data_IF_594782941918
#
_entry.id   IF_594782941918
#
_cell.length_a   1.000
_cell.length_b   1.000
_cell.length_c   1.000
_cell.angle_alpha   90.00
_cell.angle_beta   90.00
_cell.angle_gamma   90.00
#
_symmetry.space_group_name_H-M   'P 1'
#
loop_
_entity.id
_entity.type
_entity.pdbx_description
1 polymer ?
#
# COMPACT_ATOMS: atom_id res chain seq x y z
N UNK A 1 0.89 -31.54 -8.73
CA UNK A 1 0.72 -29.89 -8.73
C UNK A 1 0.31 -29.24 -7.35
N UNK A 2 1.38 -28.83 -6.62
CA UNK A 2 0.96 -28.96 -5.36
C UNK A 2 0.04 -27.89 -5.29
N UNK A 3 -0.82 -26.93 -5.47
CA UNK A 3 -1.83 -26.10 -5.62
C UNK A 3 -3.06 -26.71 -5.32
N UNK A 4 -3.11 -27.88 -6.40
CA UNK A 4 -4.19 -28.88 -6.72
C UNK A 4 -4.34 -29.50 -5.67
N UNK A 5 -3.17 -29.93 -4.72
CA UNK A 5 -3.26 -31.03 -3.86
C UNK A 5 -3.59 -30.00 -2.15
N UNK A 6 -3.27 -28.87 -2.35
CA UNK A 6 -3.52 -28.48 -1.03
C UNK A 6 -2.25 -28.26 -0.39
N UNK A 7 -1.11 -28.82 -0.98
CA UNK A 7 0.03 -28.75 -0.39
C UNK A 7 0.87 -27.29 0.88
N UNK A 8 1.12 -27.21 1.69
CA UNK A 8 1.57 -26.52 2.25
C UNK A 8 2.72 -25.55 2.02
N UNK A 9 2.48 -24.17 0.87
CA UNK A 9 3.46 -23.68 -0.14
C UNK A 9 3.39 -22.20 -0.07
N UNK A 10 2.29 -21.70 0.49
CA UNK A 10 1.81 -20.59 0.70
C UNK A 10 3.03 -20.15 2.55
N UNK A 11 3.20 -18.55 2.44
CA UNK A 11 4.07 -17.86 3.61
C UNK A 11 2.97 -18.19 4.63
N UNK A 12 1.44 -17.95 4.88
CA UNK A 12 0.77 -18.50 5.83
C UNK A 12 1.30 -19.51 6.31
N UNK A 13 1.23 -20.63 5.67
CA UNK A 13 1.53 -22.65 5.29
C UNK A 13 2.88 -22.40 6.51
N UNK A 14 3.94 -21.30 6.55
CA UNK A 14 5.24 -21.95 7.13
C UNK A 14 4.74 -22.35 8.86
N UNK A 15 5.47 -23.64 9.40
CA UNK A 15 6.08 -23.73 10.50
C UNK A 15 7.08 -24.31 10.45
N UNK A 16 7.56 -23.39 11.87
CA UNK A 16 8.69 -24.19 12.41
C UNK A 16 9.04 -24.62 13.51
N UNK A 17 9.63 -25.20 14.00
CA UNK A 17 9.95 -25.95 15.36
C UNK A 17 9.64 -25.39 16.51
N UNK A 18 9.05 -24.73 17.32
CA UNK A 18 8.68 -23.66 18.57
C UNK A 18 8.66 -22.03 17.93
N UNK A 19 7.69 -22.80 16.95
CA UNK A 19 7.48 -21.11 16.77
C UNK A 19 6.11 -20.48 17.58
N UNK A 20 6.38 -19.26 17.32
CA UNK A 20 4.79 -18.75 18.14
C UNK A 20 4.24 -17.70 17.35
N UNK A 21 2.84 -16.92 17.70
CA UNK A 21 2.11 -16.43 16.69
C UNK A 21 2.19 -14.68 17.27
N UNK A 22 2.51 -14.03 16.59
CA UNK A 22 2.33 -12.53 17.10
C UNK A 22 1.39 -12.16 15.99
N UNK A 23 0.85 -10.91 16.91
CA UNK A 23 0.00 -10.22 16.43
C UNK A 23 0.29 -8.80 16.86
N UNK A 24 0.45 -7.66 15.41
CA UNK A 24 0.47 -6.27 15.63
C UNK A 24 -0.52 -5.54 15.78
N UNK A 25 -0.57 -4.76 17.06
CA UNK A 25 -1.86 -4.00 17.20
C UNK A 25 -1.84 -3.08 15.84
N UNK A 26 -3.12 -2.18 15.61
CA UNK A 26 -3.12 -1.12 14.54
C UNK A 26 -4.10 -0.11 14.91
N UNK A 27 -3.83 1.17 14.48
CA UNK A 27 -5.26 2.12 14.94
C UNK A 27 -6.22 2.21 14.02
N UNK A 28 -7.19 1.64 15.01
CA UNK A 28 -8.52 1.95 14.12
C UNK A 28 -9.01 3.16 13.23
N UNK A 29 -8.51 4.04 12.54
CA UNK A 29 -8.53 4.98 12.46
C UNK A 29 -7.19 5.89 11.44
N UNK A 30 -7.58 5.85 10.38
CA UNK A 30 -6.99 6.98 9.43
C UNK A 30 -5.95 8.27 10.00
N UNK A 31 -5.01 8.50 9.52
CA UNK A 31 -4.10 9.80 9.88
C UNK A 31 -4.03 10.01 12.02
N UNK A 32 -3.42 8.67 12.33
CA UNK A 32 -3.64 8.31 13.59
C UNK A 32 -1.88 8.38 13.62
N UNK A 33 -1.67 8.24 14.86
CA UNK A 33 -0.03 7.92 15.25
C UNK A 33 0.04 6.86 16.64
N UNK A 34 0.61 6.58 16.97
CA UNK A 34 1.04 5.51 17.91
C UNK A 34 1.70 6.54 18.89
N UNK A 35 0.95 6.38 20.35
CA UNK A 35 1.77 7.39 21.24
C UNK A 35 2.02 6.10 22.71
N UNK A 36 1.72 4.77 22.31
CA UNK A 36 2.09 4.00 23.29
C UNK A 36 0.94 2.79 23.84
N UNK A 37 1.40 2.08 24.78
CA UNK A 37 0.29 1.08 25.01
C UNK A 37 0.54 0.40 27.02
N UNK A 38 -0.77 0.58 27.51
CA UNK A 38 -1.25 -0.47 28.48
C UNK A 38 -1.59 -1.85 28.19
N UNK A 39 -0.68 -2.59 28.34
CA UNK A 39 -0.69 -4.27 27.89
C UNK A 39 -0.86 -5.12 29.40
N UNK A 40 -0.70 -4.30 30.41
CA UNK A 40 -0.90 -5.11 32.11
C UNK A 40 -2.27 -6.33 31.86
N UNK A 41 -3.14 -5.96 31.70
CA UNK A 41 -4.22 -6.55 31.56
C UNK A 41 -4.08 -8.62 30.59
N UNK A 42 -3.13 -7.76 29.29
CA UNK A 42 -2.41 -8.92 28.67
C UNK A 42 -1.35 -9.59 29.12
N UNK A 43 -0.79 -8.96 29.95
CA UNK A 43 0.14 -9.84 30.78
C UNK A 43 -0.19 -10.73 31.59
N UNK A 44 0.31 -11.93 31.44
CA UNK A 44 -0.20 -13.31 32.61
C UNK A 44 -1.80 -13.57 31.64
N UNK A 45 -2.03 -13.04 30.55
CA UNK A 45 -3.12 -14.04 30.03
C UNK A 45 -2.76 -15.29 29.32
N UNK A 46 -3.53 -16.35 29.09
CA UNK A 46 -2.94 -17.90 28.86
C UNK A 46 -2.61 -18.60 27.35
N UNK A 47 -1.32 -18.88 27.63
CA UNK A 47 -0.35 -18.50 26.11
C UNK A 47 0.02 -17.37 25.62
N UNK A 48 0.35 -16.34 26.39
CA UNK A 48 0.87 -15.13 26.01
C UNK A 48 2.37 -15.60 26.95
N UNK A 49 3.21 -15.24 25.31
CA UNK A 49 4.89 -15.67 25.24
C UNK A 49 5.27 -14.17 26.51
N UNK A 50 4.74 -13.35 25.14
CA UNK A 50 5.59 -11.76 25.50
C UNK A 50 4.80 -10.44 24.94
N UNK A 51 4.84 -9.66 25.09
CA UNK A 51 4.26 -8.01 24.65
C UNK A 51 5.57 -7.30 24.27
N UNK A 52 5.47 -7.19 22.84
CA UNK A 52 6.99 -6.13 22.43
C UNK A 52 6.49 -5.50 22.21
N UNK A 53 6.81 -3.83 22.62
CA UNK A 53 6.69 -2.78 22.73
C UNK A 53 8.13 -2.16 21.92
N UNK A 54 7.98 -1.29 20.46
CA UNK A 54 8.62 -0.60 20.30
C UNK A 54 8.38 0.83 19.74
N UNK A 55 9.01 2.03 19.26
CA UNK A 55 8.17 3.05 19.29
C UNK A 55 7.42 3.29 18.54
N UNK A 56 7.27 2.59 17.41
CA UNK A 56 6.23 2.75 16.07
C UNK A 56 4.89 1.59 16.27
N UNK A 57 4.96 0.73 17.57
CA UNK A 57 3.82 -0.36 17.87
C UNK A 57 4.02 -1.44 18.68
N UNK A 58 3.12 -1.70 19.01
CA UNK A 58 2.87 -2.52 20.00
C UNK A 58 2.30 -3.98 19.75
N UNK A 59 3.05 -5.48 20.19
CA UNK A 59 2.37 -6.48 19.01
C UNK A 59 2.17 -7.45 20.82
N UNK A 60 1.68 -8.28 20.77
CA UNK A 60 1.07 -9.65 21.59
C UNK A 60 2.06 -10.71 20.71
N UNK A 61 3.01 -11.87 21.84
CA UNK A 61 3.10 -12.60 20.89
C UNK A 61 2.86 -14.35 21.86
N UNK A 62 1.82 -15.01 21.15
CA UNK A 62 1.47 -16.51 22.30
C UNK A 62 1.97 -17.08 21.65
N UNK A 63 1.52 -18.37 22.03
CA UNK A 63 1.74 -20.06 21.64
C UNK A 63 0.51 -20.31 20.34
N UNK A 64 -0.24 -19.81 20.22
CA UNK A 64 -1.33 -19.75 19.24
C UNK A 64 -1.69 -18.46 18.19
N UNK A 65 -2.24 -18.56 17.77
CA UNK A 65 -2.65 -17.27 17.06
C UNK A 65 -3.72 -17.00 17.56
N UNK A 66 -5.32 -17.51 18.02
CA UNK A 66 -6.41 -17.75 18.95
C UNK A 66 -6.09 -16.94 20.27
N UNK A 67 -4.96 -17.27 21.03
CA UNK A 67 -4.33 -16.77 22.12
C UNK A 67 -3.72 -15.56 22.09
N UNK A 68 -3.30 -14.95 21.10
CA UNK A 68 -2.36 -13.79 20.77
C UNK A 68 -3.59 -12.65 20.30
N UNK A 69 -4.63 -13.24 19.54
CA UNK A 69 -5.91 -12.56 19.46
C UNK A 69 -6.68 -11.99 20.61
N UNK A 70 -6.81 -12.90 21.45
CA UNK A 70 -7.38 -13.12 23.00
C UNK A 70 -7.09 -11.97 23.43
N UNK A 71 -5.23 -11.83 24.00
CA UNK A 71 -4.89 -10.74 24.50
C UNK A 71 -4.60 -9.66 23.68
N UNK A 72 -4.36 -9.52 22.37
CA UNK A 72 -4.50 -8.41 21.78
C UNK A 72 -5.55 -7.53 22.36
N UNK A 73 -7.07 -7.83 22.72
CA UNK A 73 -8.01 -7.26 22.39
C UNK A 73 -7.94 -6.88 24.36
N UNK A 74 -7.10 -7.18 25.14
CA UNK A 74 -6.98 -6.76 26.20
C UNK A 74 -5.53 -5.32 26.63
N UNK A 75 -5.11 -5.56 24.92
CA UNK A 75 -3.95 -4.34 25.30
C UNK A 75 -4.91 -2.75 25.03
N UNK A 76 -4.78 -1.60 25.59
CA UNK A 76 -4.86 -0.57 25.51
C UNK A 76 -3.75 0.12 24.85
N UNK A 77 -4.29 0.35 23.67
CA UNK A 77 -3.17 1.28 22.79
C UNK A 77 -3.26 3.19 22.47
N UNK A 78 -2.80 3.82 22.91
CA UNK A 78 -2.72 5.24 23.02
C UNK A 78 -2.55 5.40 21.66
N UNK A 79 -3.30 6.24 21.01
CA UNK A 79 -3.35 6.61 19.13
C UNK A 79 -3.69 7.80 19.70
N UNK A 80 -2.83 8.59 18.85
CA UNK A 80 -3.33 10.01 18.55
C UNK A 80 -3.92 10.43 17.02
N UNK A 81 -5.16 10.36 16.92
CA UNK A 81 -5.90 10.75 15.19
C UNK A 81 -5.75 12.36 15.59
N UNK A 82 -4.69 12.73 14.68
CA UNK A 82 -4.21 13.83 14.53
C UNK A 82 -5.77 14.93 13.61
N UNK A 83 -6.90 14.32 12.55
CA UNK A 83 -8.12 14.84 12.16
C UNK A 83 -9.12 13.71 12.05
N UNK A 84 -10.80 13.29 12.25
CA UNK A 84 -11.29 12.41 12.09
C UNK A 84 -12.24 13.23 10.51
N UNK A 85 -11.46 12.62 9.93
CA UNK A 85 -11.81 12.63 8.30
C UNK A 85 -13.38 11.92 7.91
N UNK A 86 -13.76 13.05 7.45
CA UNK A 86 -15.32 12.60 6.91
C UNK A 86 -15.23 11.99 5.11
N UNK A 87 -16.00 11.13 4.91
CA UNK A 87 -16.00 10.93 3.15
C UNK A 87 -15.77 11.57 2.47
N UNK A 88 -16.61 12.85 2.47
CA UNK A 88 -16.55 14.18 1.43
C UNK A 88 -15.26 15.39 1.45
N UNK A 89 -15.00 14.65 2.26
CA UNK A 89 -13.64 15.74 2.53
C UNK A 89 -12.38 15.15 1.71
N UNK A 90 -12.31 13.69 2.15
CA UNK A 90 -11.61 13.15 1.36
C UNK A 90 -11.96 13.29 -0.40
N UNK A 91 -13.15 13.27 -0.99
CA UNK A 91 -13.66 12.96 -1.90
C UNK A 91 -13.09 14.13 -2.61
N UNK A 92 -13.57 15.49 -1.62
CA UNK A 92 -12.81 17.12 -2.04
C UNK A 92 -11.43 17.06 -2.54
N UNK A 93 -10.97 16.40 -1.66
CA UNK A 93 -9.05 16.59 -2.08
C UNK A 93 -8.61 15.54 -3.47
N UNK A 94 -9.71 14.72 -3.89
CA UNK A 94 -9.87 13.84 -5.37
C UNK A 94 -10.09 14.83 -6.43
N UNK A 95 -10.51 16.14 -5.96
CA UNK A 95 -11.07 16.77 -7.16
C UNK A 95 -9.82 17.43 -8.07
N UNK A 96 -10.05 17.12 -9.60
CA UNK A 96 -9.22 17.99 -10.46
C UNK A 96 -9.42 19.47 -9.88
N UNK A 97 -8.74 20.44 -9.91
CA UNK A 97 -8.07 21.62 -9.43
C UNK A 97 -7.92 21.70 -8.27
N UNK A 98 -7.74 20.48 -7.73
CA UNK A 98 -7.32 20.46 -5.97
C UNK A 98 -5.93 20.02 -6.17
N UNK A 99 -5.19 20.48 -5.40
CA UNK A 99 -3.39 20.23 -5.32
C UNK A 99 -2.90 20.93 -6.70
N UNK A 100 -1.50 20.47 -6.63
CA UNK A 100 -0.72 20.86 -7.69
C UNK A 100 -0.88 20.50 -9.06
N UNK A 101 -0.62 21.51 -10.21
CA UNK A 101 -1.12 20.64 -11.53
C UNK A 101 0.63 20.39 -12.23
N UNK A 102 0.64 19.55 -13.16
CA UNK A 102 1.36 19.52 -13.77
C UNK A 102 1.23 18.49 -14.87
N UNK A 103 1.90 19.58 -16.53
CA UNK A 103 1.36 19.36 -18.01
C UNK A 103 2.43 18.26 -17.96
N UNK A 104 1.77 17.30 -18.56
CA UNK A 104 1.72 15.71 -18.98
C UNK A 104 2.17 15.57 -20.55
N UNK A 105 1.27 16.53 -21.28
CA UNK A 105 1.46 16.19 -22.64
C UNK A 105 0.84 17.45 -22.97
N UNK A 106 1.18 18.01 -24.45
CA UNK A 106 0.60 18.99 -24.75
C UNK A 106 1.47 19.24 -26.26
N UNK A 107 0.48 19.14 -27.35
CA UNK A 107 0.23 19.15 -29.10
C UNK A 107 -0.69 19.93 -29.15
N UNK A 108 -0.11 21.22 -30.32
CA UNK A 108 -1.01 21.79 -30.73
C UNK A 108 -1.74 23.32 -29.74
N UNK A 109 -2.52 23.62 -29.65
CA UNK A 109 -2.76 25.08 -29.24
C UNK A 109 -4.10 24.19 -28.49
N UNK A 110 -4.34 25.53 -27.16
CA UNK A 110 -5.22 24.70 -25.92
C UNK A 110 -6.34 25.92 -27.04
N UNK A 111 -7.41 25.39 -26.36
CA UNK A 111 -8.95 25.76 -26.57
C UNK A 111 -9.70 25.90 -25.42
N UNK A 112 -10.71 27.11 -25.41
CA UNK A 112 -11.74 27.85 -24.28
C UNK A 112 -12.70 28.11 -25.28
N UNK A 113 -13.90 28.21 -24.62
CA UNK A 113 -15.18 28.03 -24.66
C UNK A 113 -15.96 27.21 -24.39
N UNK A 114 -17.48 27.82 -24.46
CA UNK A 114 -19.06 27.09 -24.17
C UNK A 114 -18.79 25.82 -25.02
N UNK A 115 -18.28 25.83 -26.54
CA UNK A 115 -18.73 24.79 -26.99
C UNK A 115 -17.61 23.61 -26.92
N UNK A 116 -17.24 23.77 -26.06
CA UNK A 116 -16.72 22.27 -25.32
C UNK A 116 -17.02 21.42 -24.74
N UNK A 117 -17.43 20.57 -25.27
CA UNK A 117 -17.85 19.02 -24.07
C UNK A 117 -17.09 18.81 -22.96
N UNK A 118 -17.68 18.72 -22.11
CA UNK A 118 -17.14 18.37 -20.60
C UNK A 118 -17.65 17.40 -20.24
N UNK A 119 -16.70 16.20 -19.53
CA UNK A 119 -17.26 14.85 -18.69
C UNK A 119 -16.51 14.33 -17.59
N UNK A 120 -17.00 14.24 -16.49
CA UNK A 120 -16.20 13.93 -15.45
C UNK A 120 -16.41 12.30 -15.03
N UNK A 121 -15.36 11.89 -14.78
CA UNK A 121 -15.26 10.48 -14.08
C UNK A 121 -14.74 10.21 -12.66
N UNK A 122 -14.80 9.25 -11.96
CA UNK A 122 -14.21 9.23 -10.92
C UNK A 122 -14.06 8.02 -10.13
N UNK A 123 -13.32 7.17 -9.69
CA UNK A 123 -12.87 6.30 -9.55
C UNK A 123 -12.91 5.93 -7.74
N UNK A 124 -13.60 5.29 -7.47
CA UNK A 124 -13.26 4.99 -5.47
C UNK A 124 -11.68 4.31 -4.83
N UNK A 125 -10.91 4.17 -3.75
CA UNK A 125 -10.57 3.63 -3.38
C UNK A 125 -10.35 2.58 -3.29
N UNK A 126 -9.48 1.29 -3.59
CA UNK A 126 -9.78 -0.53 -4.12
C UNK A 126 -8.81 -0.70 -3.80
N UNK A 127 -9.06 -2.33 -2.87
CA UNK A 127 -8.36 -2.78 -2.27
C UNK A 127 -7.83 -3.70 -3.26
N UNK A 128 -6.50 -4.56 -3.14
CA UNK A 128 -6.36 -5.40 -3.26
C UNK A 128 -6.43 -6.73 -3.16
N UNK A 129 -7.51 -7.15 -2.45
CA UNK A 129 -8.38 -8.24 -1.94
C UNK A 129 -7.69 -9.66 -2.36
N UNK A 130 -6.03 -9.67 -1.98
CA UNK A 130 -5.79 -11.26 -2.55
C UNK A 130 -6.25 -12.17 -1.03
N UNK A 131 -6.55 -13.33 -1.56
CA UNK A 131 -6.73 -14.83 -1.10
C UNK A 131 -5.89 -15.08 0.36
N UNK A 132 -4.39 -14.45 0.57
CA UNK A 132 -3.65 -14.43 1.77
C UNK A 132 -3.52 -13.22 2.22
N UNK A 133 -3.48 -13.49 3.40
CA UNK A 133 -3.10 -11.95 3.77
C UNK A 133 -1.75 -11.61 3.97
N UNK A 134 -1.37 -10.07 4.07
CA UNK A 134 0.19 -9.94 4.13
C UNK A 134 0.68 -10.36 5.59
N UNK A 135 2.03 -11.06 5.12
CA UNK A 135 2.57 -11.26 6.94
C UNK A 135 4.04 -12.00 6.34
N UNK A 136 4.28 -12.57 7.31
CA UNK A 136 5.78 -13.48 7.44
C UNK A 136 6.30 -13.85 8.59
N UNK A 137 7.14 -15.15 8.30
CA UNK A 137 7.66 -16.00 9.86
C UNK A 137 9.11 -15.27 9.85
N UNK A 138 9.12 -14.93 10.80
CA UNK A 138 10.34 -14.54 10.83
C UNK A 138 11.78 -15.31 12.10
N UNK A 139 13.04 -15.73 11.70
CA UNK A 139 13.45 -16.16 12.85
C UNK A 139 14.86 -15.66 12.58
N UNK A 140 14.96 -15.04 13.60
CA UNK A 140 16.37 -14.15 13.68
C UNK A 140 17.11 -15.33 14.78
N UNK A 141 18.64 -15.68 15.14
CA UNK A 141 18.87 -16.13 15.57
C UNK A 141 20.92 -16.04 15.11
N UNK A 142 21.59 -16.33 15.86
CA UNK A 142 22.96 -15.89 16.11
C UNK A 142 23.69 -14.66 14.86
N UNK A 143 23.06 -13.68 14.75
CA UNK A 143 23.01 -12.51 14.40
C UNK A 143 22.84 -12.66 12.95
N UNK A 144 21.42 -13.73 12.30
CA UNK A 144 21.06 -13.50 11.39
C UNK A 144 19.69 -14.01 11.37
N UNK A 145 19.31 -12.94 10.41
CA UNK A 145 17.54 -13.27 10.24
C UNK A 145 17.06 -14.07 8.73
N UNK A 146 16.12 -15.20 9.20
CA UNK A 146 15.73 -15.60 7.74
C UNK A 146 14.06 -15.19 7.92
N UNK A 147 14.04 -14.61 7.00
CA UNK A 147 12.26 -14.19 6.65
C UNK A 147 11.50 -14.73 5.62
N UNK A 148 10.49 -15.94 5.73
CA UNK A 148 9.95 -16.76 4.79
C UNK A 148 8.16 -16.03 4.27
N UNK A 149 8.31 -15.03 3.37
CA UNK A 149 7.13 -14.06 2.64
C UNK A 149 7.20 -14.69 1.75
N UNK A 150 5.73 -13.98 1.33
CA UNK A 150 4.92 -13.97 -0.28
C UNK A 150 5.41 -12.49 -0.63
N UNK A 151 6.36 -12.35 -0.77
CA UNK A 151 6.84 -10.99 -1.54
C UNK A 151 7.48 -10.40 -2.72
N UNK A 152 6.76 -9.23 -4.12
CA UNK A 152 6.98 -9.56 -5.19
C UNK A 152 8.38 -8.67 -5.56
N UNK A 153 8.88 -8.44 -4.02
CA UNK A 153 10.40 -7.13 -3.92
C UNK A 153 11.16 -7.66 -2.66
N UNK A 154 12.15 -9.20 -3.05
CA UNK A 154 12.45 -9.65 -1.84
C UNK A 154 13.91 -9.15 -1.53
N UNK A 155 14.08 -8.10 -2.83
CA UNK A 155 15.66 -7.58 -2.96
C UNK A 155 15.28 -6.04 -1.96
N UNK A 156 13.99 -5.65 -2.16
CA UNK A 156 13.44 -4.41 -0.87
C UNK A 156 13.23 -4.58 0.19
N UNK A 157 12.27 -5.92 0.03
CA UNK A 157 12.24 -6.68 1.61
C UNK A 157 13.92 -6.89 2.41
N UNK A 158 14.79 -7.06 2.40
CA UNK A 158 15.68 -7.61 2.83
C UNK A 158 16.65 -6.40 2.93
N UNK A 159 16.37 -5.47 2.23
CA UNK A 159 17.30 -3.85 2.51
C UNK A 159 16.40 -3.59 4.30
N UNK A 160 14.82 -3.50 4.00
CA UNK A 160 14.38 -2.87 4.68
C UNK A 160 14.15 -3.57 6.27
N UNK A 161 14.30 -5.22 6.80
CA UNK A 161 14.58 -5.77 7.44
C UNK A 161 16.14 -5.54 7.74
N UNK A 162 17.15 -5.38 7.27
CA UNK A 162 18.43 -4.61 7.54
C UNK A 162 18.61 -3.68 8.18
N UNK A 163 17.57 -2.45 7.48
CA UNK A 163 17.82 -0.96 8.13
C UNK A 163 16.80 -1.30 9.39
N UNK A 164 15.97 -2.12 9.49
CA UNK A 164 15.27 -1.63 10.80
C UNK A 164 16.14 -3.15 12.03
N UNK A 165 16.55 -3.69 11.78
CA UNK A 165 17.53 -4.30 12.88
C UNK A 165 18.97 -3.36 13.14
N UNK A 166 19.21 -2.70 12.28
CA UNK A 166 20.81 -2.10 12.03
C UNK A 166 21.16 -3.24 12.11
N UNK A 167 21.34 -3.46 10.65
CA UNK A 167 22.14 -4.83 10.26
C UNK A 167 22.53 -4.52 8.70
N UNK A 168 23.74 -5.28 8.38
CA UNK A 168 23.76 -5.37 7.07
C UNK A 168 23.07 -6.54 6.18
N UNK A 169 22.92 -6.12 4.97
CA UNK A 169 21.94 -6.55 4.16
C UNK A 169 22.26 -8.12 4.01
N UNK A 170 23.69 -9.10 4.18
CA UNK A 170 24.23 -10.28 4.23
C UNK A 170 23.87 -10.86 5.50
N UNK A 171 23.25 -10.40 6.68
CA UNK A 171 22.81 -10.89 7.69
C UNK A 171 21.63 -11.64 7.59
N UNK A 172 20.62 -10.96 6.55
CA UNK A 172 19.07 -11.24 6.76
C UNK A 172 19.01 -11.87 4.95
N UNK A 173 18.13 -13.07 5.05
CA UNK A 173 17.79 -13.81 4.30
C UNK A 173 16.22 -14.03 3.95
N UNK A 174 16.49 -13.85 2.42
CA UNK A 174 14.56 -13.64 2.26
C UNK A 174 14.71 -14.89 1.78
N UNK A 175 13.51 -16.15 2.49
CA UNK A 175 13.29 -17.13 1.70
C UNK A 175 11.86 -16.77 1.19
N UNK A 176 11.54 -16.82 0.05
CA UNK A 176 10.33 -16.26 -1.10
C UNK A 176 9.49 -17.43 -0.67
N UNK A 177 8.09 -17.34 -0.65
CA UNK A 177 6.91 -18.54 -0.81
C UNK A 177 6.26 -18.17 -1.78
N UNK A 178 5.14 -19.46 -1.84
CA UNK A 178 4.36 -18.72 -3.25
C UNK A 178 2.92 -17.64 -2.64
N UNK A 179 2.97 -16.52 -3.66
CA UNK A 179 2.03 -15.84 -3.40
C UNK A 179 0.25 -16.21 -3.18
N UNK A 180 -0.26 -15.97 -2.68
CA UNK A 180 -1.72 -16.01 -2.84
C UNK A 180 -2.58 -14.84 -3.27
N UNK A 181 -1.60 -14.26 -4.25
CA UNK A 181 -2.33 -13.01 -4.79
C UNK A 181 -1.71 -11.90 -4.05
N UNK A 182 -1.61 -10.31 -5.41
CA UNK A 182 -1.01 -9.95 -4.68
C UNK A 182 -1.32 -8.34 -5.55
N UNK A 183 -1.30 -8.33 -6.89
CA UNK A 183 -2.30 -7.13 -7.56
C UNK A 183 -1.20 -6.02 -7.67
N UNK A 184 -0.03 -5.85 -6.71
CA UNK A 184 0.85 -4.97 -6.06
C UNK A 184 1.10 -4.37 -4.76
N UNK A 185 0.16 -5.25 -3.75
CA UNK A 185 0.00 -5.25 -3.08
C UNK A 185 1.06 -6.09 -2.07
N UNK A 186 2.26 -6.69 -2.58
CA UNK A 186 3.21 -7.41 -2.73
C UNK A 186 4.63 -6.78 -2.93
N UNK A 187 4.42 -5.51 -3.29
CA UNK A 187 5.74 -4.36 -3.36
C UNK A 187 5.93 -3.72 -2.28
N UNK A 188 5.48 -3.55 -1.49
CA UNK A 188 5.69 -3.73 -0.02
C UNK A 188 5.61 -4.54 1.37
N UNK A 189 6.40 -4.57 2.11
CA UNK A 189 6.23 -5.96 2.66
C UNK A 189 6.39 -5.48 4.41
N UNK A 190 6.06 -4.60 5.22
CA UNK A 190 5.85 -4.02 6.56
C UNK A 190 6.39 -4.99 7.27
N UNK A 191 5.57 -5.67 7.58
CA UNK A 191 5.20 -7.06 8.65
C UNK A 191 6.60 -7.99 8.28
N UNK A 192 7.53 -8.09 7.32
CA UNK A 192 8.63 -8.85 7.73
C UNK A 192 9.66 -7.82 8.64
N UNK A 193 9.55 -6.41 8.65
CA UNK A 193 10.47 -5.78 9.37
C UNK A 193 10.00 -5.95 10.80
N UNK A 194 8.30 -5.83 11.20
CA UNK A 194 7.74 -6.20 12.34
C UNK A 194 7.98 -7.59 13.01
N UNK A 195 7.93 -8.95 12.02
CA UNK A 195 8.27 -10.18 12.28
C UNK A 195 9.55 -10.61 12.64
N UNK A 196 10.67 -9.67 12.11
CA UNK A 196 11.90 -9.78 12.63
C UNK A 196 12.04 -9.19 13.75
N UNK A 197 12.32 -7.74 14.15
CA UNK A 197 11.98 -7.20 15.30
C UNK A 197 11.28 -8.23 16.41
N UNK A 198 10.38 -8.61 16.15
CA UNK A 198 9.42 -9.14 17.07
C UNK A 198 10.29 -11.24 17.81
N UNK A 199 10.81 -11.69 16.45
CA UNK A 199 11.45 -12.77 16.36
C UNK A 199 12.88 -12.75 17.46
N UNK A 200 13.09 -11.67 17.10
CA UNK A 200 14.73 -11.10 17.88
C UNK A 200 14.39 -11.16 19.16
N UNK A 201 13.20 -10.29 19.62
CA UNK A 201 12.82 -9.82 20.86
C UNK A 201 12.47 -10.92 21.87
N UNK A 202 11.72 -12.29 21.01
CA UNK A 202 11.26 -12.90 21.68
C UNK A 202 12.38 -14.29 21.89
N UNK A 203 13.46 -14.28 21.19
CA UNK A 203 14.30 -15.71 20.99
C UNK A 203 13.68 -16.49 19.77
N UNK A 204 12.81 -16.25 19.62
CA UNK A 204 11.91 -17.87 18.17
C UNK A 204 11.42 -17.12 16.99
N UNK A 205 11.03 -18.19 16.58
CA UNK A 205 10.48 -17.89 15.23
C UNK A 205 9.22 -17.96 15.68
N UNK A 206 8.87 -16.85 14.65
CA UNK A 206 7.01 -15.87 14.77
C UNK A 206 6.81 -15.62 13.69
N UNK A 207 5.22 -16.27 13.67
CA UNK A 207 4.38 -16.01 12.64
C UNK A 207 3.33 -15.21 13.07
N UNK A 208 3.84 -13.52 11.85
CA UNK A 208 3.21 -12.98 11.97
C UNK A 208 2.36 -12.29 10.86
N UNK A 209 1.13 -12.29 10.46
CA UNK A 209 0.23 -12.01 9.33
C UNK A 209 -1.20 -11.55 9.77
N UNK A 210 -1.43 -10.44 8.93
CA UNK A 210 -2.74 -10.21 9.31
C UNK A 210 -3.99 -10.78 9.46
N UNK A 211 -5.12 -10.15 10.16
CA UNK A 211 -6.14 -11.14 9.97
C UNK A 211 -6.91 -10.28 8.04
N UNK A 212 -7.94 -11.31 7.96
CA UNK A 212 -8.59 -10.11 7.00
C UNK A 212 -9.20 -8.97 7.51
N UNK A 213 -9.37 -8.58 8.53
CA UNK A 213 -9.94 -7.40 8.85
C UNK A 213 -8.87 -6.06 8.32
N UNK A 214 -7.34 -6.86 9.01
CA UNK A 214 -6.59 -5.65 8.80
C UNK A 214 -6.16 -5.59 7.53
N UNK A 215 -6.26 -6.78 6.71
CA UNK A 215 -5.84 -6.60 5.26
C UNK A 215 -7.11 -5.44 4.67
N UNK A 216 -8.03 -5.32 5.10
CA UNK A 216 -9.10 -4.09 4.53
C UNK A 216 -8.83 -2.68 5.37
N UNK A 217 -8.49 -2.58 6.85
CA UNK A 217 -8.43 -1.73 7.50
C UNK A 217 -7.32 -0.44 7.57
N UNK A 218 -6.14 -1.69 6.92
CA UNK A 218 -4.49 -0.86 7.36
C UNK A 218 -3.99 -1.34 6.27
N UNK A 219 -4.77 -1.52 5.05
CA UNK A 219 -3.50 -1.99 3.93
C UNK A 219 -3.62 -0.21 3.06
N UNK A 220 -2.71 -0.63 1.96
CA UNK A 220 -2.34 0.35 1.35
C UNK A 220 -2.98 -0.21 -0.15
N UNK A 221 -4.07 1.47 -0.28
CA UNK A 221 -5.03 0.90 -1.03
C UNK A 221 -4.42 1.51 -2.67
N UNK A 222 -5.61 1.15 -3.77
CA UNK A 222 -5.26 1.57 -4.92
C UNK A 222 -5.96 3.18 -4.80
N UNK A 223 -4.96 4.41 -5.68
CA UNK A 223 -5.42 5.74 -4.92
C UNK A 223 -7.10 6.18 -5.40
N UNK A 224 -7.81 6.69 -5.06
CA UNK A 224 -8.57 6.82 -6.12
C UNK A 224 -8.69 8.14 -7.07
N UNK A 225 -9.31 8.55 -8.17
CA UNK A 225 -9.10 9.07 -8.76
C UNK A 225 -10.00 9.96 -9.41
N UNK A 226 -9.91 11.00 -10.11
CA UNK A 226 -10.82 12.18 -10.37
C UNK A 226 -10.48 12.80 -11.85
N UNK A 227 -11.21 12.34 -13.17
CA UNK A 227 -10.89 13.12 -14.48
C UNK A 227 -11.67 13.83 -14.55
N UNK A 228 -11.48 14.98 -15.84
CA UNK A 228 -12.05 15.82 -16.55
C UNK A 228 -11.78 15.51 -18.17
N UNK A 229 -12.71 14.97 -18.49
CA UNK A 229 -12.21 15.11 -20.19
C UNK A 229 -12.90 15.86 -20.62
N UNK A 230 -12.30 16.89 -21.85
CA UNK A 230 -13.04 18.19 -22.16
C UNK A 230 -12.21 17.60 -24.00
N UNK A 231 -13.78 18.13 -24.96
CA UNK A 231 -13.42 17.73 -26.21
C UNK A 231 -13.88 18.74 -26.96
N UNK A 232 -13.40 18.93 -28.58
CA UNK A 232 -14.24 19.65 -30.07
C UNK A 232 -14.39 18.73 -30.71
N UNK A 233 -15.59 18.97 -31.33
CA UNK A 233 -15.50 18.25 -32.80
C UNK A 233 -15.89 19.35 -33.69
N UNK A 234 -15.30 19.40 -34.95
CA UNK A 234 -15.35 19.88 -36.12
C UNK A 234 -16.13 19.54 -36.86
N UNK A 235 -16.87 20.32 -38.23
CA UNK A 235 -17.93 20.01 -38.43
C UNK A 235 -17.90 19.34 -39.50
N UNK A 236 -16.81 18.46 -39.61
CA UNK A 236 -16.18 16.83 -40.75
C UNK A 236 -16.57 15.83 -39.31
N UNK A 237 -16.97 15.91 -38.21
CA UNK A 237 -16.59 14.98 -37.44
C UNK A 237 -15.78 14.45 -36.44
N UNK A 238 -14.39 15.12 -36.91
CA UNK A 238 -13.29 14.85 -36.27
C UNK A 238 -13.18 15.69 -34.87
N UNK A 239 -12.19 14.68 -33.80
CA UNK A 239 -11.83 15.43 -32.79
C UNK A 239 -10.75 16.67 -33.20
N UNK A 240 -10.83 18.17 -32.81
CA UNK A 240 -10.11 18.64 -33.28
C UNK A 240 -9.07 18.84 -31.89
N UNK A 241 -10.02 18.52 -30.42
CA UNK A 241 -9.64 19.36 -29.47
C UNK A 241 -9.86 18.31 -28.36
N UNK A 242 -8.58 18.17 -27.75
CA UNK A 242 -9.13 16.97 -26.23
C UNK A 242 -8.34 17.38 -25.10
N UNK A 243 -8.77 17.63 -23.97
CA UNK A 243 -8.00 18.25 -22.86
C UNK A 243 -8.26 16.79 -21.72
N UNK A 244 -7.43 16.19 -21.50
CA UNK A 244 -7.35 15.42 -19.92
C UNK A 244 -7.29 16.48 -18.81
N UNK A 245 -8.01 16.30 -17.47
CA UNK A 245 -7.24 16.76 -16.23
C UNK A 245 -7.44 15.41 -15.56
N UNK A 246 -6.15 14.68 -14.74
CA UNK A 246 -6.44 14.07 -14.19
C UNK A 246 -6.05 14.20 -12.45
N UNK A 247 -6.62 13.75 -11.73
CA UNK A 247 -6.60 14.39 -10.29
C UNK A 247 -6.41 12.89 -9.57
N UNK A 248 -5.21 12.05 -8.44
CA UNK A 248 -4.81 10.81 -7.85
C UNK A 248 -3.81 11.55 -7.06
N UNK A 249 -3.79 10.72 -5.51
CA UNK A 249 -2.76 10.55 -4.71
C UNK A 249 -1.71 9.61 -5.17
N UNK A 250 -0.56 9.45 -4.62
CA UNK A 250 0.60 9.11 -5.20
C UNK A 250 0.87 7.45 -5.15
N UNK A 251 1.03 6.02 -6.20
CA UNK A 251 0.63 4.97 -6.15
C UNK A 251 2.16 4.20 -6.32
N UNK A 252 3.15 4.89 -7.06
CA UNK A 252 4.57 4.73 -6.66
C UNK A 252 5.42 5.57 -5.93
N UNK A 253 5.05 6.74 -6.32
CA UNK A 253 5.93 7.85 -5.17
C UNK A 253 5.45 7.45 -3.68
N UNK A 254 6.98 7.91 -2.90
CA UNK A 254 6.88 7.17 -1.52
C UNK A 254 6.54 5.83 -1.38
N UNK A 255 6.78 4.57 -2.47
CA UNK A 255 6.63 3.55 -2.20
C UNK A 255 8.29 3.39 -2.21
N UNK A 256 8.98 1.97 -1.21
CA UNK A 256 10.32 1.37 -0.95
C UNK A 256 10.87 0.74 -2.40
N UNK A 257 10.04 0.79 -3.13
CA UNK A 257 10.80 0.18 -4.51
C UNK A 257 10.64 1.30 -6.08
N UNK A 258 9.92 2.48 -5.53
CA UNK A 258 9.97 3.94 -6.31
C UNK A 258 11.51 4.54 -6.06
N UNK A 259 12.44 5.01 -6.76
CA UNK A 259 13.63 6.12 -6.16
C UNK A 259 12.45 7.16 -5.78
N UNK A 260 13.31 7.86 -4.66
CA UNK A 260 12.51 8.96 -3.95
C UNK A 260 13.20 9.74 -5.55
N UNK A 261 14.24 10.21 -5.55
CA UNK A 261 15.07 11.33 -6.59
C UNK A 261 14.52 11.59 -7.74
N UNK A 262 13.07 10.47 -8.27
CA UNK A 262 12.33 10.62 -9.23
C UNK A 262 11.11 11.73 -9.44
N UNK A 263 11.06 11.80 -7.82
CA UNK A 263 9.59 12.66 -7.85
C UNK A 263 10.00 14.01 -8.32
N UNK A 264 11.03 14.79 -7.92
CA UNK A 264 11.17 16.31 -8.16
C UNK A 264 11.70 16.46 -9.92
N UNK A 265 12.24 15.12 -10.47
CA UNK A 265 12.62 15.28 -12.16
C UNK A 265 10.96 15.13 -13.38
N UNK A 266 10.22 14.31 -12.39
CA UNK A 266 9.04 13.81 -13.48
C UNK A 266 8.03 14.75 -12.83
N UNK A 267 7.54 15.24 -11.41
CA UNK A 267 7.03 15.97 -11.07
C UNK A 267 5.61 15.81 -10.65
N UNK A 268 5.13 14.58 -11.31
CA UNK A 268 3.52 13.84 -10.87
C UNK A 268 3.97 12.17 -11.06
N UNK A 269 3.35 11.54 -10.59
CA UNK A 269 3.54 9.84 -10.25
C UNK A 269 2.78 9.45 -11.85
N UNK A 270 3.77 9.07 -12.36
CA UNK A 270 3.53 8.02 -13.39
C UNK A 270 2.46 6.95 -12.99
N UNK A 271 2.90 5.90 -11.96
CA UNK A 271 1.62 5.32 -11.91
C UNK A 271 0.30 5.42 -11.70
N UNK A 272 -0.02 7.18 -11.70
CA UNK A 272 -1.57 7.36 -11.80
C UNK A 272 -2.19 7.85 -13.15
N UNK A 273 -1.18 8.75 -13.79
CA UNK A 273 -1.52 9.40 -15.05
C UNK A 273 -1.57 8.98 -16.26
N UNK A 274 -0.11 7.80 -16.19
CA UNK A 274 0.19 7.16 -17.52
C UNK A 274 -0.56 6.81 -18.76
N UNK A 275 -1.60 6.77 -18.04
CA UNK A 275 -3.12 5.81 -19.35
C UNK A 275 -3.37 6.74 -19.23
N UNK A 276 -3.75 8.04 -19.08
CA UNK A 276 -4.38 9.56 -19.51
C UNK A 276 -3.71 10.02 -20.31
N UNK A 277 -2.58 9.67 -20.83
CA UNK A 277 -1.92 10.32 -22.59
C UNK A 277 -2.84 10.25 -23.32
N UNK A 278 -2.97 10.98 -24.22
CA UNK A 278 -3.60 10.32 -25.52
C UNK A 278 -2.72 9.72 -26.54
N UNK A 279 -3.02 8.66 -27.01
CA UNK A 279 -2.01 8.18 -27.94
C UNK A 279 -2.87 8.23 -30.06
N UNK A 280 -3.78 9.07 -29.84
CA UNK A 280 -4.14 9.16 -31.00
C UNK A 280 -4.13 10.61 -32.03
N UNK A 281 -2.86 10.15 -32.24
CA UNK A 281 -2.22 10.81 -33.29
C UNK A 281 -2.33 11.60 -34.21
N UNK A 282 -3.62 11.60 -34.66
CA UNK A 282 -4.66 12.74 -35.74
C UNK A 282 -5.43 13.65 -35.30
N UNK A 283 -5.52 13.87 -33.62
CA UNK A 283 -6.29 15.20 -32.84
C UNK A 283 -5.02 16.14 -32.95
N UNK A 284 -5.16 16.96 -33.53
CA UNK A 284 -4.12 18.02 -33.58
C UNK A 284 -4.26 18.93 -32.38
N UNK A 285 -4.77 19.05 -31.63
CA UNK A 285 -4.83 19.65 -30.16
C UNK A 285 -4.59 18.89 -28.88
N UNK A 286 -3.88 18.51 -28.02
CA UNK A 286 -4.13 17.91 -27.37
C UNK A 286 -3.08 18.39 -25.91
N UNK A 287 -4.20 18.46 -24.71
CA UNK A 287 -3.60 18.82 -23.54
C UNK A 287 -4.09 17.89 -22.61
N UNK A 288 -2.93 17.28 -21.40
CA UNK A 288 -3.04 16.66 -20.55
C UNK A 288 -2.48 16.77 -19.35
N UNK A 289 -3.13 16.82 -18.13
CA UNK A 289 -2.73 17.25 -16.71
C UNK A 289 -2.50 16.35 -15.88
N UNK A 290 -1.95 16.58 -14.94
CA UNK A 290 -1.86 15.50 -13.85
C UNK A 290 -1.86 16.47 -12.64
N UNK A 291 -3.06 16.16 -11.64
CA UNK A 291 -3.31 16.85 -10.18
C UNK A 291 -2.44 16.02 -9.31
N UNK A 292 -1.34 16.79 -8.19
CA UNK A 292 -1.13 16.13 -7.80
C UNK A 292 -1.76 16.10 -6.24
N UNK A 293 -2.22 15.13 -5.47
CA UNK A 293 -2.61 15.40 -4.06
C UNK A 293 -2.04 14.36 -3.04
N UNK A 294 -2.25 14.42 -1.43
CA UNK A 294 -1.62 13.63 -0.38
C UNK A 294 -2.81 13.13 0.23
N UNK A 295 -3.22 12.29 0.22
CA UNK A 295 -4.29 11.85 0.93
C UNK A 295 -3.93 11.55 2.26
N UNK A 296 -4.71 11.65 3.53
CA UNK A 296 -4.16 10.79 5.15
C UNK A 296 -4.37 9.51 5.34
N UNK A 297 -4.15 8.26 4.19
CA UNK A 297 -4.25 7.25 4.02
C UNK A 297 -3.48 6.84 3.01
N UNK A 298 -2.64 5.58 3.30
CA UNK A 298 -1.09 4.76 2.47
C UNK A 298 -2.14 4.96 1.22
N UNK A 299 -1.60 4.96 0.11
CA UNK A 299 -1.97 4.71 -1.46
C UNK A 299 -1.09 3.97 -2.14
N UNK A 300 -0.76 2.57 -3.09
CA UNK A 300 0.44 2.22 -3.67
C UNK A 300 -0.31 1.49 -4.95
N UNK A 301 0.42 1.09 -5.71
CA UNK A 301 0.39 0.50 -7.25
C UNK A 301 -0.99 -0.75 -6.95
N UNK A 302 -1.79 -0.55 -7.89
CA UNK A 302 -2.54 -1.27 -8.47
C UNK A 302 -2.73 -2.42 -9.42
N UNK A 303 -3.28 -3.39 -9.91
CA UNK A 303 -2.69 -4.23 -10.94
C UNK A 303 -2.75 -3.12 -12.28
N UNK A 304 -2.18 -3.07 -13.26
CA UNK A 304 -1.88 -2.10 -14.01
C UNK A 304 -1.83 -0.37 -14.11
N UNK A 305 -0.85 0.05 -13.01
CA UNK A 305 -1.11 1.31 -12.19
C UNK A 305 -0.90 2.27 -13.38
N UNK A 306 -1.63 3.22 -13.12
CA UNK A 306 -1.78 4.65 -13.99
C UNK A 306 -2.33 4.26 -15.38
N UNK A 307 -3.09 3.37 -15.63
CA UNK A 307 -3.67 2.60 -16.82
C UNK A 307 -5.29 2.84 -16.81
N UNK A 308 -5.76 2.89 -15.43
CA UNK A 308 -7.04 3.37 -15.55
C UNK A 308 -7.99 4.22 -16.76
N UNK A 309 -7.44 5.16 -16.51
CA UNK A 309 -7.62 6.48 -17.15
C UNK A 309 -7.78 6.11 -18.51
N UNK A 310 -7.25 5.28 -19.25
CA UNK A 310 -7.22 4.69 -20.75
C UNK A 310 -8.31 3.77 -21.09
N UNK A 311 -8.55 3.08 -20.08
CA UNK A 311 -10.24 1.65 -19.88
C UNK A 311 -11.10 2.79 -19.64
N UNK A 312 -11.58 3.76 -18.94
CA UNK A 312 -12.24 4.74 -18.56
C UNK A 312 -13.07 5.44 -19.12
N UNK A 313 -11.69 6.42 -19.59
CA UNK A 313 -12.15 8.04 -20.26
C UNK A 313 -11.82 8.05 -21.61
N UNK A 314 -10.26 7.48 -21.84
CA UNK A 314 -10.53 7.71 -22.67
C UNK A 314 -10.66 7.12 -24.18
#
# INVERSE_FOLDING_TARGET
MPKIKGDPIFGIDVHLPGMLYGLVLRPPLIDTEYMGADASAAQGMPGVVQIVKEDDFVAVVAKSRAEAERAARAVKVEWKTNKYWEHEEILAMTKVGAGEDFLIQKEGSAMEGDDLLAVEYSTTAGAHAQMEPNGSVAEVKNGRATIYVSTQVPAVTRREVAERLGWDEEQVEIRPTYLGGGFGRRLHTPNSMQAAVIAQAVGKPVHVFFSRQDEFQSADFRPPTHHVLKGKVNANGTIEYIEHQVSSANAMFGQPIAAGFMEPLIGSDVGTWAGGRMNYTKIPNIRVTSWKLTLPFSTTMWRAPGLMANTLVV
#
